data_IF_580834060212
#
_entry.id   IF_580834060212
#
_cell.length_a   1.000
_cell.length_b   1.000
_cell.length_c   1.000
_cell.angle_alpha   90.00
_cell.angle_beta   90.00
_cell.angle_gamma   90.00
#
_symmetry.space_group_name_H-M   'P 1'
#
loop_
_entity.id
_entity.type
_entity.pdbx_description
1 polymer ?
#
# COMPACT_ATOMS: atom_id res chain seq x y z
N UNK A 1 54.28 20.25 23.51
CA UNK A 1 53.75 21.20 24.26
C UNK A 1 52.94 20.19 25.50
N UNK A 2 53.50 20.07 26.82
CA UNK A 2 52.92 19.37 27.82
C UNK A 2 52.66 20.29 28.79
N UNK A 3 51.48 20.22 29.67
CA UNK A 3 51.61 20.56 31.42
C UNK A 3 50.04 20.23 31.56
N UNK A 4 50.48 19.73 32.82
CA UNK A 4 48.92 19.45 33.29
C UNK A 4 48.49 20.35 34.35
N UNK A 5 47.05 20.29 34.64
CA UNK A 5 46.98 21.67 35.90
C UNK A 5 45.64 21.36 36.61
N UNK A 6 45.42 20.05 37.47
CA UNK A 6 44.77 19.86 38.86
C UNK A 6 44.40 21.81 39.72
N UNK A 7 43.66 22.42 40.00
CA UNK A 7 43.74 22.46 41.63
C UNK A 7 41.85 22.63 41.86
N UNK A 8 41.37 22.20 43.28
CA UNK A 8 41.07 23.00 44.33
C UNK A 8 39.91 23.93 44.01
N UNK A 9 38.88 24.31 45.48
CA UNK A 9 38.74 23.65 46.38
C UNK A 9 37.08 23.53 46.62
N UNK A 10 36.39 22.93 47.73
CA UNK A 10 35.84 22.87 49.34
C UNK A 10 34.78 24.31 49.43
N UNK A 11 33.96 23.99 49.93
CA UNK A 11 33.24 24.37 50.88
C UNK A 11 32.59 26.09 50.75
N UNK A 12 30.47 26.24 50.44
CA UNK A 12 30.50 26.94 52.00
C UNK A 12 28.64 26.90 51.82
N UNK A 13 28.39 26.35 52.68
CA UNK A 13 26.99 26.08 53.48
C UNK A 13 26.42 27.47 53.64
N UNK A 14 25.41 27.68 53.14
CA UNK A 14 24.41 28.89 53.80
C UNK A 14 23.16 28.78 54.09
N UNK A 15 22.66 28.52 55.30
CA UNK A 15 21.75 28.09 55.68
C UNK A 15 20.96 29.55 55.91
N UNK A 16 19.82 29.22 55.10
CA UNK A 16 19.00 30.62 55.02
C UNK A 16 17.36 29.34 55.51
N UNK A 17 17.50 30.10 56.56
CA UNK A 17 15.75 29.97 57.66
C UNK A 17 14.91 30.92 57.02
N UNK A 18 13.93 31.07 56.40
CA UNK A 18 12.78 32.06 55.62
C UNK A 18 11.77 31.57 56.24
N UNK A 19 10.78 31.30 56.98
CA UNK A 19 10.13 31.30 57.71
C UNK A 19 8.85 32.07 56.79
N UNK A 20 7.74 31.34 55.81
CA UNK A 20 7.48 32.07 54.83
C UNK A 20 6.05 31.19 54.77
N UNK A 21 4.42 32.00 55.32
CA UNK A 21 3.23 31.61 55.42
C UNK A 21 2.66 30.68 54.44
N UNK A 22 1.62 29.74 54.48
CA UNK A 22 0.66 29.71 54.15
C UNK A 22 0.07 30.46 52.66
N UNK A 23 0.01 29.03 51.64
CA UNK A 23 -1.11 29.29 50.35
C UNK A 23 -1.38 28.11 49.84
N UNK A 24 -1.97 27.26 50.69
CA UNK A 24 -2.67 26.17 49.89
C UNK A 24 -3.54 26.63 48.48
N UNK A 25 -2.87 26.87 47.07
CA UNK A 25 -3.70 27.04 46.33
C UNK A 25 -3.86 24.91 45.81
N UNK A 26 -5.51 25.14 45.51
CA UNK A 26 -6.07 23.68 45.04
C UNK A 26 -5.36 23.92 43.79
N UNK A 27 -4.55 23.28 43.34
CA UNK A 27 -4.38 22.89 41.84
C UNK A 27 -4.64 21.73 41.35
N UNK A 28 -6.22 21.87 40.95
CA UNK A 28 -7.05 20.55 40.33
C UNK A 28 -6.65 20.37 39.17
N UNK A 29 -6.07 18.74 39.04
CA UNK A 29 -5.50 18.14 37.52
C UNK A 29 -6.42 18.44 37.00
N UNK A 30 -6.63 19.47 35.79
CA UNK A 30 -6.93 19.28 34.40
C UNK A 30 -6.34 18.09 34.19
N UNK A 31 -7.10 16.73 33.74
CA UNK A 31 -7.25 15.59 33.18
C UNK A 31 -7.02 15.65 31.57
N UNK A 32 -6.49 15.88 31.06
CA UNK A 32 -6.11 15.68 29.63
C UNK A 32 -6.89 14.77 29.53
N UNK A 33 -8.27 15.09 29.13
CA UNK A 33 -8.42 13.69 28.17
C UNK A 33 -7.68 13.41 26.93
N UNK A 34 -7.20 12.31 26.95
CA UNK A 34 -6.47 11.63 25.34
C UNK A 34 -7.35 11.84 24.58
N UNK A 35 -6.82 12.33 23.17
CA UNK A 35 -7.68 12.35 22.14
C UNK A 35 -7.95 11.07 21.58
N UNK A 36 -9.34 10.60 21.66
CA UNK A 36 -9.83 9.38 21.19
C UNK A 36 -8.89 9.07 19.43
N UNK A 37 -8.51 8.23 19.18
CA UNK A 37 -8.42 7.47 17.80
C UNK A 37 -9.31 8.03 17.58
N UNK A 38 -9.47 8.26 16.44
CA UNK A 38 -11.07 8.50 15.22
C UNK A 38 -11.63 6.63 15.41
N UNK A 39 -12.50 6.20 16.20
CA UNK A 39 -13.21 5.02 15.93
C UNK A 39 -14.12 5.15 14.51
N UNK A 40 -13.66 4.98 13.78
CA UNK A 40 -14.46 4.88 12.30
C UNK A 40 -15.57 3.60 12.88
N UNK A 41 -16.76 3.46 12.35
CA UNK A 41 -17.65 2.68 12.87
C UNK A 41 -17.28 1.31 12.08
N UNK A 42 -17.60 0.31 12.82
CA UNK A 42 -16.75 -1.28 12.68
C UNK A 42 -17.68 -1.77 11.17
N UNK A 43 -16.84 -1.67 10.18
CA UNK A 43 -17.66 -2.34 8.84
C UNK A 43 -18.46 -3.90 9.00
N UNK A 44 -19.60 -3.76 8.92
CA UNK A 44 -20.72 -4.86 8.44
C UNK A 44 -19.94 -5.46 7.18
N UNK A 45 -19.65 -6.21 7.39
CA UNK A 45 -19.52 -7.54 5.69
C UNK A 45 -20.77 -7.89 5.90
N UNK A 46 -21.15 -7.71 4.29
CA UNK A 46 -22.21 -8.47 3.80
C UNK A 46 -21.99 -9.04 2.30
N UNK A 47 -21.88 -9.96 2.07
CA UNK A 47 -21.95 -10.92 0.90
C UNK A 47 -22.62 -10.49 -0.30
N UNK A 48 -22.13 -9.95 -1.45
CA UNK A 48 -22.97 -9.79 -2.64
C UNK A 48 -23.50 -8.20 -2.43
N UNK A 49 -23.04 -7.51 -1.57
CA UNK A 49 -23.12 -5.95 -0.84
C UNK A 49 -21.83 -5.22 -1.12
N UNK A 50 -21.03 -5.62 -0.06
CA UNK A 50 -19.68 -5.06 0.25
C UNK A 50 -18.41 -5.47 -0.45
N UNK A 51 -18.78 -6.55 -0.51
CA UNK A 51 -17.40 -7.60 -1.05
C UNK A 51 -18.19 -8.49 -2.10
N UNK A 52 -17.59 -10.10 -2.39
CA UNK A 52 -17.66 -10.95 -3.16
C UNK A 52 -16.98 -12.42 -2.95
N UNK A 53 -17.11 -13.12 -2.79
CA UNK A 53 -16.99 -14.54 -1.98
C UNK A 53 -16.61 -14.79 -3.90
N UNK A 54 -15.04 -15.69 -3.96
CA UNK A 54 -14.52 -15.79 -5.13
C UNK A 54 -13.92 -17.16 -5.64
N UNK A 55 -13.11 -17.83 -6.61
CA UNK A 55 -12.88 -19.00 -6.59
C UNK A 55 -11.57 -18.49 -7.97
N UNK A 56 -10.11 -18.22 -7.56
CA UNK A 56 -9.11 -17.68 -8.21
C UNK A 56 -7.88 -19.15 -7.71
N UNK A 57 -7.07 -19.21 -8.59
CA UNK A 57 -5.81 -19.87 -8.86
C UNK A 57 -4.81 -19.04 -7.69
N UNK A 58 -4.90 -17.97 -7.52
CA UNK A 58 -4.25 -17.03 -6.99
C UNK A 58 -3.85 -17.64 -5.39
N UNK A 59 -2.95 -17.92 -5.29
CA UNK A 59 -2.60 -18.57 -3.60
C UNK A 59 -1.66 -17.31 -3.14
N UNK A 60 -1.96 -17.06 -1.52
CA UNK A 60 -1.31 -16.68 -0.82
C UNK A 60 0.49 -16.77 -0.72
N UNK A 61 1.26 -16.32 -0.25
CA UNK A 61 2.28 -16.69 0.27
C UNK A 61 2.59 -17.67 1.28
N UNK A 62 3.29 -18.50 0.88
CA UNK A 62 3.34 -20.06 1.38
C UNK A 62 4.04 -19.44 3.10
N UNK A 63 4.63 -18.69 3.68
CA UNK A 63 4.98 -17.97 4.97
C UNK A 63 3.96 -17.85 5.72
N UNK A 64 2.80 -18.17 5.47
CA UNK A 64 1.23 -17.91 5.61
C UNK A 64 0.65 -16.42 6.28
N UNK A 65 1.16 -15.52 5.39
CA UNK A 65 0.67 -14.06 5.51
C UNK A 65 -0.59 -13.93 4.86
N UNK A 66 -1.59 -12.83 4.38
CA UNK A 66 -2.62 -12.63 3.88
C UNK A 66 -2.04 -11.48 2.84
N UNK A 67 -2.59 -12.33 1.64
CA UNK A 67 -2.60 -11.42 0.07
C UNK A 67 -3.67 -10.74 0.17
N UNK A 68 -2.99 -9.07 -0.39
CA UNK A 68 -4.05 -8.26 -0.59
C UNK A 68 -3.00 -7.72 -2.34
N UNK A 69 -3.87 -7.74 -3.08
CA UNK A 69 -3.81 -6.94 -4.20
C UNK A 69 -4.70 -6.11 -4.82
N UNK A 70 -4.21 -4.97 -5.50
CA UNK A 70 -4.79 -3.97 -6.42
C UNK A 70 -4.78 -3.91 -7.29
N UNK A 71 -6.19 -4.68 -7.98
CA UNK A 71 -5.82 -4.90 -9.43
C UNK A 71 -6.27 -3.23 -10.52
N UNK A 72 -5.40 -3.43 -10.66
CA UNK A 72 -5.34 -1.31 -11.08
C UNK A 72 -4.73 -1.56 -13.27
N UNK A 73 -4.50 -0.76 -13.67
CA UNK A 73 -4.15 -0.36 -14.59
C UNK A 73 -3.97 1.04 -15.17
N UNK A 74 -2.68 1.30 -15.93
CA UNK A 74 -1.82 2.60 -15.16
C UNK A 74 -2.18 3.97 -16.17
N UNK A 75 -2.68 3.18 -17.02
CA UNK A 75 -4.01 4.75 -17.69
C UNK A 75 -5.29 4.61 -17.36
N UNK A 76 -5.94 4.27 -16.19
CA UNK A 76 -7.11 4.09 -15.51
C UNK A 76 -7.08 5.44 -14.36
N UNK A 77 -7.77 6.70 -14.46
CA UNK A 77 -7.66 8.07 -14.02
C UNK A 77 -8.26 7.58 -12.56
N UNK A 78 -8.94 6.81 -12.21
CA UNK A 78 -9.80 6.21 -10.96
C UNK A 78 -8.43 5.67 -10.00
N UNK A 79 -7.61 4.96 -10.61
CA UNK A 79 -6.22 4.25 -9.92
C UNK A 79 -5.44 5.01 -9.59
N UNK A 80 -4.53 6.03 -10.57
CA UNK A 80 -4.17 7.17 -10.21
C UNK A 80 -4.72 7.72 -9.44
N UNK A 81 -5.74 8.47 -9.05
CA UNK A 81 -6.21 9.18 -7.44
C UNK A 81 -6.27 7.96 -6.46
N UNK A 82 -6.52 6.62 -6.34
CA UNK A 82 -6.03 5.64 -5.29
C UNK A 82 -5.28 5.84 -4.81
N UNK A 83 -3.84 6.05 -5.73
CA UNK A 83 -2.32 6.05 -5.25
C UNK A 83 -1.75 6.63 -3.73
N UNK A 84 -2.81 8.12 -3.98
CA UNK A 84 -2.31 8.54 -2.44
C UNK A 84 -2.57 7.83 -1.29
N UNK A 85 -4.39 8.03 -1.10
CA UNK A 85 -5.14 7.61 0.09
C UNK A 85 -4.47 5.84 0.06
N UNK A 86 -4.48 5.24 -1.11
CA UNK A 86 -3.40 3.86 -0.64
C UNK A 86 -2.51 3.46 -0.11
N UNK A 87 -0.98 4.72 -0.68
CA UNK A 87 0.47 4.48 -0.01
C UNK A 87 -0.06 5.00 1.57
N UNK A 88 -0.94 5.87 1.61
CA UNK A 88 -1.46 6.12 3.48
C UNK A 88 -1.64 5.29 4.19
N UNK A 89 -2.73 4.24 3.68
CA UNK A 89 -3.16 3.50 3.67
C UNK A 89 -2.42 1.98 4.14
N UNK A 90 -1.47 1.47 3.10
CA UNK A 90 -0.50 0.78 3.21
C UNK A 90 0.86 0.73 4.36
N UNK A 91 0.46 1.71 4.71
CA UNK A 91 1.68 1.55 6.17
C UNK A 91 0.81 1.39 7.45
N UNK A 92 -0.56 1.94 7.57
CA UNK A 92 -1.54 1.06 8.64
C UNK A 92 -1.22 -0.44 8.43
N UNK A 93 -1.24 -1.52 7.88
CA UNK A 93 -1.54 -2.64 7.30
C UNK A 93 -0.64 -3.11 8.70
N UNK A 94 -0.94 -4.77 9.47
CA UNK A 94 0.00 -5.31 9.68
C UNK A 94 0.60 -6.27 9.10
N UNK A 95 1.80 -6.88 9.72
CA UNK A 95 3.13 -7.25 9.62
C UNK A 95 2.54 -8.53 9.17
N UNK A 96 1.70 -9.44 9.12
CA UNK A 96 1.56 -10.22 8.24
C UNK A 96 0.45 -10.20 7.09
N UNK A 97 0.27 -9.16 6.61
CA UNK A 97 -0.18 -9.15 5.00
C UNK A 97 0.68 -8.17 4.47
N UNK A 98 0.21 -8.90 2.95
CA UNK A 98 1.33 -8.62 1.76
C UNK A 98 0.64 -7.81 1.15
N UNK A 99 1.16 -6.43 0.85
CA UNK A 99 0.26 -5.68 0.20
C UNK A 99 1.29 -5.54 -1.55
N UNK A 100 0.29 -6.30 -2.82
CA UNK A 100 1.12 -5.76 -3.84
C UNK A 100 0.22 -5.36 -4.95
N UNK A 101 0.42 -4.14 -5.58
CA UNK A 101 -0.46 -3.93 -7.19
C UNK A 101 -0.04 -4.93 -7.99
N UNK A 102 -1.43 -5.28 -8.79
CA UNK A 102 -1.71 -5.99 -9.69
C UNK A 102 -1.84 -5.67 -11.02
N UNK A 103 -1.29 -5.49 -11.96
CA UNK A 103 -1.87 -5.28 -13.35
C UNK A 103 -2.52 -6.11 -13.96
N UNK A 104 -4.28 -6.01 -14.71
CA UNK A 104 -4.87 -6.72 -15.24
C UNK A 104 -4.93 -6.25 -16.29
N UNK A 105 -4.61 -7.06 -17.74
CA UNK A 105 -4.92 -7.00 -19.05
C UNK A 105 -6.45 -6.94 -19.33
N UNK A 106 -7.55 -6.37 -19.00
CA UNK A 106 -8.88 -6.59 -19.04
C UNK A 106 -9.42 -6.34 -20.79
N UNK A 107 -8.77 -5.94 -21.69
CA UNK A 107 -8.74 -5.44 -23.06
C UNK A 107 -7.26 -5.53 -23.79
N UNK A 108 -7.08 -6.34 -24.83
CA UNK A 108 -6.17 -6.16 -25.81
C UNK A 108 -5.63 -5.04 -25.64
N UNK A 109 -5.86 -3.56 -25.41
CA UNK A 109 -5.26 -2.28 -25.64
C UNK A 109 -4.74 -2.32 -24.18
N UNK A 110 -4.73 -2.66 -23.05
CA UNK A 110 -4.77 -2.45 -21.77
C UNK A 110 -2.81 -3.25 -21.80
N UNK A 111 -2.63 -4.44 -22.51
CA UNK A 111 -1.78 -5.19 -22.27
C UNK A 111 -0.08 -4.89 -22.56
N UNK A 112 -0.44 -3.62 -23.11
CA UNK A 112 1.48 -3.11 -23.36
C UNK A 112 1.78 -2.29 -22.22
N UNK A 113 1.04 -1.55 -21.11
CA UNK A 113 1.60 -0.95 -20.03
C UNK A 113 1.39 -2.61 -18.97
N UNK A 114 0.23 -3.34 -19.25
CA UNK A 114 0.39 -4.48 -18.04
C UNK A 114 1.69 -5.60 -18.36
N UNK A 115 2.57 -5.14 -19.28
CA UNK A 115 3.71 -5.59 -19.48
C UNK A 115 5.14 -5.49 -19.24
N UNK A 116 4.71 -3.62 -19.21
CA UNK A 116 5.54 -2.71 -18.65
C UNK A 116 6.04 -2.98 -17.22
N UNK A 117 4.31 -2.83 -16.17
CA UNK A 117 4.22 -3.41 -15.10
C UNK A 117 5.05 -4.24 -14.84
N UNK A 118 4.97 -5.74 -15.09
CA UNK A 118 5.94 -6.91 -14.46
C UNK A 118 7.04 -6.55 -15.49
N UNK A 119 7.42 -6.15 -16.39
CA UNK A 119 9.09 -6.05 -16.87
C UNK A 119 9.45 -5.16 -15.53
N UNK A 120 9.03 -3.84 -15.11
CA UNK A 120 9.25 -3.38 -14.33
C UNK A 120 9.52 -3.99 -12.72
N UNK A 121 8.85 -4.68 -12.20
CA UNK A 121 8.29 -5.75 -11.06
C UNK A 121 9.69 -7.17 -11.05
N UNK A 122 10.03 -7.53 -12.53
CA UNK A 122 10.81 -8.48 -12.63
C UNK A 122 12.34 -8.14 -12.54
N UNK A 123 12.36 -6.71 -13.42
CA UNK A 123 13.86 -5.87 -13.11
C UNK A 123 13.79 -5.67 -11.61
N UNK A 124 12.98 -5.69 -10.51
CA UNK A 124 13.11 -4.83 -9.25
C UNK A 124 12.92 -3.40 -9.19
N UNK A 125 12.88 -2.55 -10.63
CA UNK A 125 12.84 -1.18 -10.24
C UNK A 125 11.33 -0.63 -10.52
N UNK A 126 10.08 -1.68 -9.79
CA UNK A 126 8.50 -0.82 -9.80
C UNK A 126 8.51 -0.23 -8.30
N UNK A 127 9.52 -0.31 -7.65
CA UNK A 127 9.53 0.89 -6.48
C UNK A 127 9.77 2.43 -6.50
N UNK A 128 10.55 2.46 -7.45
CA UNK A 128 11.09 3.75 -8.01
C UNK A 128 10.45 4.24 -9.58
N UNK A 129 9.81 3.69 -10.34
CA UNK A 129 9.59 3.74 -11.34
C UNK A 129 7.61 4.15 -11.14
N UNK A 130 6.78 3.02 -10.41
CA UNK A 130 5.29 2.50 -10.43
C UNK A 130 4.50 4.01 -10.08
N UNK A 131 4.58 4.94 -9.06
CA UNK A 131 3.69 5.94 -9.12
C UNK A 131 4.70 7.43 -10.19
N UNK A 132 5.51 7.45 -10.68
CA UNK A 132 6.46 8.03 -11.95
C UNK A 132 5.47 7.46 -13.30
N UNK A 133 5.35 6.38 -13.31
CA UNK A 133 4.89 5.91 -14.76
C UNK A 133 3.24 6.62 -14.87
N UNK A 134 2.48 6.23 -13.30
CA UNK A 134 1.42 7.10 -13.70
C UNK A 134 1.30 8.46 -13.20
N UNK A 135 2.26 9.47 -12.97
CA UNK A 135 2.09 10.92 -13.49
C UNK A 135 2.89 11.08 -14.84
N UNK A 136 3.70 10.33 -15.24
CA UNK A 136 4.05 10.67 -17.20
C UNK A 136 2.56 10.28 -17.72
N UNK A 137 1.72 9.17 -17.21
CA UNK A 137 0.28 9.28 -18.49
C UNK A 137 -0.53 10.62 -18.01
N UNK A 138 -0.54 10.37 -16.76
CA UNK A 138 -1.72 11.28 -16.06
C UNK A 138 -1.68 12.93 -15.96
N UNK A 139 -0.65 13.33 -15.61
CA UNK A 139 -0.21 14.26 -15.43
C UNK A 139 0.48 15.10 -16.34
N UNK A 140 1.60 14.30 -17.02
CA UNK A 140 2.34 14.65 -18.78
C UNK A 140 1.74 14.26 -19.70
N UNK A 141 0.75 13.81 -19.48
CA UNK A 141 -0.41 13.16 -20.61
C UNK A 141 0.57 12.55 -22.10
N UNK A 142 1.76 11.61 -21.23
CA UNK A 142 2.30 10.74 -22.56
C UNK A 142 1.10 9.07 -22.64
N UNK A 143 1.00 9.36 -23.57
CA UNK A 143 0.15 7.88 -23.89
C UNK A 143 1.12 7.22 -24.73
N UNK A 144 1.83 6.37 -24.17
CA UNK A 144 3.13 4.94 -24.82
C UNK A 144 2.12 4.17 -25.09
N UNK A 145 1.81 4.06 -26.45
CA UNK A 145 0.90 2.84 -27.66
C UNK A 145 2.12 1.83 -27.84
N UNK A 146 3.24 1.83 -28.17
CA UNK A 146 4.09 1.00 -28.71
C UNK A 146 5.17 0.56 -27.33
N UNK A 147 5.76 -0.46 -27.88
CA UNK A 147 6.96 -1.13 -26.85
C UNK A 147 8.01 -0.48 -26.70
N UNK A 148 8.13 0.59 -27.93
CA UNK A 148 9.01 1.03 -27.83
C UNK A 148 9.32 2.87 -27.26
N UNK A 149 7.85 3.06 -27.31
CA UNK A 149 7.45 4.46 -27.05
C UNK A 149 7.65 4.12 -24.60
N UNK A 150 6.68 2.79 -24.79
CA UNK A 150 6.93 2.37 -23.04
C UNK A 150 8.67 2.40 -23.10
N UNK A 151 9.48 2.19 -23.32
CA UNK A 151 11.14 2.16 -23.26
C UNK A 151 11.82 3.38 -23.23
N UNK A 152 11.68 4.00 -23.56
CA UNK A 152 11.86 5.58 -23.83
C UNK A 152 11.09 6.26 -22.52
N UNK A 153 10.48 5.73 -22.32
CA UNK A 153 9.32 6.62 -20.93
C UNK A 153 10.25 5.78 -19.82
N UNK A 154 10.62 4.65 -20.02
CA UNK A 154 11.08 4.08 -18.71
C UNK A 154 12.72 4.47 -18.59
N UNK A 155 13.25 4.61 -19.44
CA UNK A 155 14.63 4.97 -19.85
C UNK A 155 14.85 6.40 -18.94
N UNK A 156 13.21 7.57 -19.31
CA UNK A 156 13.76 8.84 -18.90
C UNK A 156 13.60 8.60 -17.20
N UNK A 157 12.84 7.57 -17.24
CA UNK A 157 13.15 7.47 -15.15
C UNK A 157 14.51 6.54 -15.03
N UNK A 158 15.16 6.59 -16.06
CA UNK A 158 16.73 5.69 -15.30
C UNK A 158 16.53 4.70 -15.11
N UNK A 159 16.11 3.86 -15.90
CA UNK A 159 15.89 2.34 -16.38
C UNK A 159 16.73 1.68 -17.79
N UNK A 160 17.73 1.10 -17.49
CA UNK A 160 18.15 0.78 -19.00
C UNK A 160 17.20 0.36 -20.04
N UNK A 161 17.46 1.20 -21.25
CA UNK A 161 16.14 0.75 -22.24
C UNK A 161 16.43 -0.63 -23.12
N UNK A 162 17.53 -1.12 -23.22
CA UNK A 162 17.49 -2.32 -24.18
C UNK A 162 17.59 -3.68 -22.68
N UNK A 163 17.85 -3.47 -21.49
CA UNK A 163 17.28 -4.39 -20.35
C UNK A 163 15.93 -4.11 -20.34
N UNK A 164 15.21 -3.25 -20.26
CA UNK A 164 13.46 -3.12 -20.41
C UNK A 164 13.29 -3.93 -21.60
N UNK A 165 13.64 -3.55 -22.30
CA UNK A 165 12.80 -3.78 -23.66
C UNK A 165 13.16 -5.43 -23.73
N UNK A 166 14.15 -6.22 -23.48
CA UNK A 166 14.56 -7.55 -23.05
C UNK A 166 13.79 -8.44 -22.07
N UNK A 167 13.53 -7.51 -20.90
CA UNK A 167 12.63 -8.16 -19.75
C UNK A 167 11.43 -7.95 -20.39
N UNK A 168 10.69 -7.17 -20.96
CA UNK A 168 9.47 -6.59 -21.22
C UNK A 168 8.85 -7.85 -22.65
N UNK A 169 9.75 -8.61 -23.50
CA UNK A 169 9.54 -9.14 -24.52
C UNK A 169 9.85 -10.90 -23.81
N UNK A 170 10.62 -11.16 -22.42
CA UNK A 170 10.66 -12.23 -21.97
C UNK A 170 9.16 -12.99 -21.62
N UNK A 171 9.82 -14.26 -21.82
CA UNK A 171 7.95 -15.09 -21.77
C UNK A 171 8.05 -15.54 -20.63
N UNK A 172 8.65 -14.79 -19.40
CA UNK A 172 8.46 -14.58 -17.84
C UNK A 172 7.53 -13.31 -17.71
N UNK A 173 7.18 -12.25 -18.59
CA UNK A 173 6.43 -11.30 -18.48
C UNK A 173 5.34 -11.83 -19.43
N UNK A 174 5.31 -12.34 -20.28
CA UNK A 174 3.94 -12.99 -21.06
C UNK A 174 3.01 -13.60 -20.64
N UNK A 175 3.95 -14.72 -19.70
CA UNK A 175 2.70 -15.84 -18.53
C UNK A 175 2.53 -14.66 -17.07
N UNK A 176 2.88 -13.78 -17.21
CA UNK A 176 2.56 -13.14 -16.46
C UNK A 176 1.21 -12.33 -16.32
N UNK A 177 1.46 -11.97 -18.01
CA UNK A 177 0.17 -10.94 -17.94
C UNK A 177 -1.06 -11.89 -18.69
N UNK A 178 -0.73 -13.11 -18.83
CA UNK A 178 -1.56 -14.39 -19.06
C UNK A 178 -2.34 -14.48 -17.73
N UNK A 179 -1.42 -14.96 -16.84
CA UNK A 179 -2.14 -14.95 -15.50
C UNK A 179 -2.92 -14.57 -14.68
N UNK A 180 -2.28 -12.77 -14.89
CA UNK A 180 -3.30 -11.57 -14.52
C UNK A 180 -4.53 -12.00 -15.00
N UNK A 181 -4.44 -12.13 -16.35
CA UNK A 181 -5.71 -12.32 -17.10
C UNK A 181 -6.44 -13.39 -16.57
N UNK A 182 -6.16 -14.39 -16.28
CA UNK A 182 -6.55 -15.78 -15.60
C UNK A 182 -7.41 -14.88 -14.51
N UNK A 183 -6.70 -14.81 -13.59
CA UNK A 183 -7.13 -14.58 -12.05
C UNK A 183 -8.10 -13.27 -12.10
N UNK A 184 -8.13 -12.05 -12.62
CA UNK A 184 -8.82 -11.13 -12.89
C UNK A 184 -10.08 -11.72 -13.67
N UNK A 185 -10.41 -12.51 -14.59
CA UNK A 185 -11.50 -13.29 -15.16
C UNK A 185 -11.85 -13.97 -14.36
N UNK A 186 -11.28 -15.06 -13.52
CA UNK A 186 -11.74 -15.86 -12.15
C UNK A 186 -12.80 -15.79 -11.24
N UNK A 187 -11.92 -14.31 -10.47
CA UNK A 187 -12.09 -12.96 -9.94
C UNK A 187 -14.22 -12.45 -10.04
N UNK A 188 -13.88 -12.25 -11.70
CA UNK A 188 -15.16 -11.69 -12.31
C UNK A 188 -14.87 -10.02 -12.13
N UNK A 189 -13.80 -9.43 -12.06
CA UNK A 189 -13.19 -8.03 -12.58
C UNK A 189 -13.70 -7.63 -13.79
N UNK A 190 -14.40 -6.80 -13.75
CA UNK A 190 -15.15 -6.29 -14.65
C UNK A 190 -14.25 -4.53 -15.09
N UNK A 191 -13.65 -4.05 -13.92
CA UNK A 191 -13.34 -3.09 -14.03
C UNK A 191 -12.39 -2.79 -12.91
N UNK A 192 -11.48 -1.45 -13.15
CA UNK A 192 -10.62 -1.01 -11.92
C UNK A 192 -10.56 0.34 -11.33
N UNK A 193 -10.58 0.56 -10.10
CA UNK A 193 -9.48 -0.13 -9.45
C UNK A 193 -10.47 -1.16 -8.60
N UNK A 194 -9.69 -2.62 -8.43
CA UNK A 194 -10.59 -3.64 -7.47
C UNK A 194 -9.58 -4.28 -6.78
N UNK A 195 -9.89 -4.85 -5.49
CA UNK A 195 -9.08 -5.14 -4.18
C UNK A 195 -9.05 -6.83 -3.93
N UNK A 196 -8.25 -7.78 -4.28
CA UNK A 196 -8.70 -9.22 -4.28
C UNK A 196 -7.80 -9.49 -2.86
N UNK A 197 -8.43 -10.17 -1.94
CA UNK A 197 -8.08 -10.38 -1.26
C UNK A 197 -7.99 -11.89 -0.96
N UNK A 198 -6.40 -12.53 -0.32
CA UNK A 198 -6.09 -13.77 -0.07
C UNK A 198 -6.68 -15.03 -1.25
N UNK A 199 -6.66 -14.26 -2.49
CA UNK A 199 -7.25 -15.38 -3.90
C UNK A 199 -8.65 -15.20 -3.86
N UNK A 200 -9.54 -15.07 -2.20
CA UNK A 200 -11.30 -15.40 -1.98
C UNK A 200 -12.33 -14.59 -2.03
N UNK A 201 -11.92 -13.22 -1.97
CA UNK A 201 -12.31 -12.10 -1.55
C UNK A 201 -12.60 -10.72 -2.37
N UNK A 202 -13.35 -10.25 -3.32
CA UNK A 202 -13.02 -8.98 -4.11
C UNK A 202 -14.05 -8.31 -3.28
N UNK A 203 -13.03 -6.89 -3.70
CA UNK A 203 -14.33 -5.38 -3.23
C UNK A 203 -13.73 -4.30 -4.97
N UNK A 204 -14.84 -4.17 -4.61
CA UNK A 204 -14.59 -3.09 -5.74
C UNK A 204 -15.01 -1.47 -5.32
N UNK A 205 -15.27 -0.48 -5.84
CA UNK A 205 -15.16 0.82 -5.46
C UNK A 205 -16.78 0.60 -5.99
N UNK A 206 -17.75 0.31 -6.58
CA UNK A 206 -18.97 0.21 -6.72
C UNK A 206 -19.51 -0.53 -5.78
N UNK A 207 -19.01 -1.42 -5.01
CA UNK A 207 -19.56 -2.10 -3.83
C UNK A 207 -19.25 -1.50 -2.63
N UNK A 208 -18.25 -0.59 -2.66
CA UNK A 208 -17.88 0.00 -1.51
C UNK A 208 -18.59 1.63 -0.92
N UNK A 209 -19.44 2.09 -2.26
CA UNK A 209 -19.70 2.89 -2.81
C UNK A 209 -18.92 4.09 -3.16
N UNK A 210 -17.14 3.99 -2.86
CA UNK A 210 -16.01 5.01 -3.59
C UNK A 210 -14.91 4.03 -3.80
N UNK A 211 -14.04 3.90 -4.26
CA UNK A 211 -12.79 3.76 -4.33
C UNK A 211 -11.59 3.63 -2.88
N UNK A 212 -11.96 4.71 -2.33
CA UNK A 212 -11.02 5.03 -0.72
C UNK A 212 -11.84 3.64 0.83
N UNK A 213 -13.55 3.62 -0.20
CA UNK A 213 -14.23 2.82 0.96
C UNK A 213 -13.59 1.30 0.39
N UNK A 214 -12.86 1.21 0.20
CA UNK A 214 -12.63 -0.23 -0.52
C UNK A 214 -11.87 -0.52 1.14
N UNK A 215 -10.81 0.33 1.31
CA UNK A 215 -9.60 -0.12 2.34
C UNK A 215 -10.24 -0.57 3.63
N UNK A 216 -11.43 0.01 4.23
CA UNK A 216 -11.69 -0.36 5.33
C UNK A 216 -12.74 -1.76 5.30
N UNK A 217 -12.79 -2.03 4.19
CA UNK A 217 -13.84 -3.39 3.86
C UNK A 217 -12.82 -4.41 3.76
N UNK A 218 -11.69 -4.46 2.97
CA UNK A 218 -10.34 -5.14 3.38
C UNK A 218 -9.72 -5.13 4.35
N UNK A 219 -10.01 -4.22 5.33
CA UNK A 219 -9.49 -4.47 6.87
C UNK A 219 -10.17 -5.36 7.92
N UNK A 220 -11.28 -5.31 7.19
CA UNK A 220 -12.62 -5.97 7.84
C UNK A 220 -12.51 -7.68 7.46
N UNK A 221 -12.04 -7.58 5.78
CA UNK A 221 -11.98 -9.25 5.26
C UNK A 221 -10.79 -9.40 6.04
N UNK A 222 -9.63 -8.87 6.17
CA UNK A 222 -8.45 -9.35 6.85
C UNK A 222 -8.52 -9.84 7.66
N UNK A 223 -9.15 -9.08 8.89
CA UNK A 223 -9.27 -9.26 10.36
C UNK A 223 -10.51 -10.62 10.67
N UNK A 224 -11.36 -10.70 9.42
CA UNK A 224 -12.53 -12.03 9.31
C UNK A 224 -11.23 -13.56 8.67
N UNK A 225 -10.25 -13.25 7.95
CA UNK A 225 -9.18 -14.23 7.59
C UNK A 225 -8.12 -14.53 8.76
N UNK A 226 -8.02 -13.93 9.53
CA UNK A 226 -7.64 -14.02 10.81
C UNK A 226 -7.63 -14.77 11.96
N UNK A 227 -8.92 -14.48 12.30
CA UNK A 227 -10.05 -15.37 12.84
C UNK A 227 -10.23 -16.58 12.38
N UNK A 228 -10.46 -16.69 11.21
CA UNK A 228 -10.68 -18.73 10.91
C UNK A 228 -8.96 -18.84 10.58
N UNK A 229 -7.85 -18.48 10.45
CA UNK A 229 -6.55 -19.36 10.60
C UNK A 229 -6.38 -19.77 12.09
N UNK A 230 -6.83 -18.58 13.28
CA UNK A 230 -6.73 -18.68 14.70
C UNK A 230 -7.96 -20.07 14.89
N UNK A 231 -8.72 -20.73 14.33
CA UNK A 231 -9.69 -21.13 15.05
C UNK A 231 -9.43 -23.20 14.12
N UNK A 232 -8.08 -22.61 13.03
CA UNK A 232 -7.72 -23.78 12.56
C UNK A 232 -6.51 -24.36 12.67
N UNK A 233 -5.77 -23.62 13.87
CA UNK A 233 -4.47 -23.83 14.15
C UNK A 233 -5.05 -24.32 15.90
#
# INVERSE_FOLDING_TARGET
MSFSGFFRLSFLLRRWLGLGLLGALLVSPMTQAAPSAGSSEPVTLQENVNYRAVITDETPPSDGKILVQEMFWYGCPHCFHLEHPLEAWRKTLPANVDFEPYAVPLTPGWVPLTKAFYAAKFMGVLPQTHLKVFNDIHVKHIRPVTRDQIADMYADLGVDRDKFLQMYDSFGVDNAVRQAGVVAQDAGVTGVPAMLVNGKYLVTGDMAGSNEAMMPIVDALIAKIEAEKKAKS
#
